data_IF_911822264086
#
_entry.id   IF_911822264086
#
_cell.length_a   1.000
_cell.length_b   1.000
_cell.length_c   1.000
_cell.angle_alpha   90.00
_cell.angle_beta   90.00
_cell.angle_gamma   90.00
#
_symmetry.space_group_name_H-M   'P 1'
#
loop_
_entity.id
_entity.type
_entity.pdbx_description
1 polymer ?
#
# COMPACT_ATOMS: atom_id res chain seq x y z
N UNK A 1 21.07 8.90 15.97
CA UNK A 1 20.13 8.29 15.19
C UNK A 1 20.09 8.49 14.33
N UNK A 2 18.99 7.97 12.93
CA UNK A 2 19.41 8.63 11.76
C UNK A 2 18.29 9.23 11.53
N UNK A 3 18.01 10.38 10.78
CA UNK A 3 16.23 11.08 11.25
C UNK A 3 15.36 10.04 10.44
N UNK A 4 14.06 10.84 10.98
CA UNK A 4 12.91 9.63 10.47
C UNK A 4 12.04 10.63 9.87
N UNK A 5 12.28 9.88 8.36
CA UNK A 5 10.97 10.31 7.61
C UNK A 5 10.09 10.15 7.17
N UNK A 6 8.49 10.70 8.01
CA UNK A 6 7.24 10.29 7.32
C UNK A 6 6.97 10.41 6.11
N UNK A 7 6.22 8.90 5.67
CA UNK A 7 6.10 9.44 4.08
C UNK A 7 4.76 8.37 4.25
N UNK A 8 3.46 9.66 2.95
CA UNK A 8 2.70 8.89 2.88
C UNK A 8 2.51 8.10 1.38
N UNK A 9 1.68 7.27 1.47
CA UNK A 9 1.42 6.44 0.14
C UNK A 9 3.16 5.99 -0.31
N UNK A 10 2.88 5.61 -1.85
CA UNK A 10 4.66 4.93 -2.39
C UNK A 10 5.55 6.27 -2.40
N UNK A 11 6.12 6.36 -1.63
CA UNK A 11 7.32 7.23 -2.16
C UNK A 11 8.67 6.27 -2.34
N UNK A 12 9.25 6.27 -3.19
CA UNK A 12 10.37 5.31 -3.05
C UNK A 12 11.51 5.33 -1.48
N UNK A 13 11.13 4.31 -0.94
CA UNK A 13 11.69 4.38 0.14
C UNK A 13 13.70 3.78 0.15
N UNK A 14 13.87 3.31 -1.56
CA UNK A 14 15.07 3.40 -1.73
C UNK A 14 15.88 4.73 -1.93
N UNK A 15 14.98 5.81 -2.32
CA UNK A 15 16.06 7.26 -1.99
C UNK A 15 16.06 7.59 -0.76
N UNK A 16 14.68 7.18 0.25
CA UNK A 16 14.99 7.47 1.57
C UNK A 16 16.51 7.34 1.91
N UNK A 17 16.42 5.66 2.05
CA UNK A 17 17.73 4.47 2.53
C UNK A 17 19.05 5.30 1.74
N UNK A 18 19.35 5.49 0.53
CA UNK A 18 20.17 6.02 -0.18
C UNK A 18 20.47 7.78 0.67
N UNK A 19 19.70 8.12 0.87
CA UNK A 19 19.96 9.68 1.56
C UNK A 19 20.23 9.49 3.08
N UNK A 20 20.67 8.23 3.45
CA UNK A 20 20.95 8.09 5.09
C UNK A 20 19.76 8.18 5.50
N UNK A 21 18.28 8.32 5.32
CA UNK A 21 17.52 8.47 6.61
C UNK A 21 16.89 7.40 6.68
N UNK A 22 15.66 7.52 7.86
CA UNK A 22 15.18 6.36 8.07
C UNK A 22 13.17 6.18 7.17
N UNK A 23 13.24 5.61 6.52
CA UNK A 23 11.51 5.76 6.24
C UNK A 23 10.79 5.46 7.26
N UNK A 24 9.45 5.88 7.54
CA UNK A 24 8.46 5.58 8.11
C UNK A 24 7.21 5.42 7.59
N UNK A 25 6.59 4.57 6.64
CA UNK A 25 4.92 4.74 6.50
C UNK A 25 4.16 4.78 7.54
N UNK A 26 3.81 6.37 7.42
CA UNK A 26 2.51 6.70 8.47
C UNK A 26 1.28 6.03 8.82
N UNK A 27 1.08 5.62 7.40
CA UNK A 27 -0.24 4.51 7.08
C UNK A 27 0.46 3.44 7.92
N UNK A 28 1.42 3.09 7.75
CA UNK A 28 1.66 1.25 8.88
C UNK A 28 0.88 1.70 10.29
N UNK A 29 0.89 2.86 10.69
CA UNK A 29 1.29 3.28 12.16
C UNK A 29 -0.64 3.39 12.24
N UNK A 30 -1.48 3.69 11.44
CA UNK A 30 -3.17 3.25 11.95
C UNK A 30 -3.65 2.52 12.46
N UNK A 31 -3.14 1.39 12.02
CA UNK A 31 -4.47 0.31 11.83
C UNK A 31 -3.93 -0.04 14.18
N UNK A 32 -3.15 0.48 14.14
CA UNK A 32 -2.34 -0.33 15.57
C UNK A 32 -2.68 1.11 16.36
N UNK A 33 -3.54 2.01 15.72
CA UNK A 33 -3.80 3.01 16.58
C UNK A 33 -5.42 3.17 17.58
N UNK A 34 -5.46 3.68 18.70
CA UNK A 34 -6.37 3.76 19.54
C UNK A 34 -6.82 5.11 19.34
N UNK A 35 -6.66 6.18 18.17
CA UNK A 35 -6.47 7.29 18.16
C UNK A 35 -8.10 7.19 17.02
N UNK A 36 -9.40 8.18 17.16
CA UNK A 36 -10.16 8.63 16.21
C UNK A 36 -10.74 9.85 15.82
N UNK A 37 -10.80 10.20 14.22
CA UNK A 37 -10.41 11.48 14.00
C UNK A 37 -12.37 11.99 14.55
N UNK A 38 -12.22 13.79 15.13
CA UNK A 38 -12.94 14.38 15.32
C UNK A 38 -14.07 14.65 14.71
N UNK A 39 -13.80 14.05 12.68
CA UNK A 39 -14.98 14.58 12.57
C UNK A 39 -14.53 13.31 11.32
N UNK A 40 -16.01 13.10 10.51
CA UNK A 40 -16.09 12.39 9.64
C UNK A 40 -15.20 12.82 8.19
N UNK A 41 -13.98 12.65 8.70
CA UNK A 41 -13.19 12.25 7.54
C UNK A 41 -12.33 10.84 6.94
N UNK A 42 -11.69 10.78 5.98
CA UNK A 42 -10.54 9.23 5.98
C UNK A 42 -9.59 9.12 7.28
N UNK A 43 -10.43 7.98 8.09
CA UNK A 43 -9.21 7.81 9.09
C UNK A 43 -7.92 7.38 8.78
N UNK A 44 -7.24 6.99 7.84
CA UNK A 44 -6.21 6.90 7.17
C UNK A 44 -5.30 8.26 7.52
N UNK A 45 -6.07 9.26 6.85
CA UNK A 45 -4.95 10.43 6.91
C UNK A 45 -5.20 11.50 8.18
N UNK A 46 -6.65 11.12 8.82
CA UNK A 46 -6.98 12.12 9.97
C UNK A 46 -6.03 11.52 10.95
N UNK A 47 -5.57 10.33 11.30
CA UNK A 47 -5.52 9.39 12.19
C UNK A 47 -3.74 10.00 12.38
N UNK A 48 -3.00 9.38 11.35
CA UNK A 48 -1.40 10.24 11.36
C UNK A 48 -1.54 11.75 11.57
N UNK A 49 -2.12 12.64 10.98
CA UNK A 49 -2.09 13.75 11.00
C UNK A 49 -2.54 13.96 12.56
N UNK A 50 -3.27 13.56 13.28
CA UNK A 50 -3.47 14.15 14.52
C UNK A 50 -2.68 13.51 15.76
N UNK A 51 -1.90 12.25 15.13
CA UNK A 51 -0.86 11.86 15.64
C UNK A 51 0.09 12.47 15.80
N UNK A 52 1.05 13.01 14.40
CA UNK A 52 1.92 14.18 13.98
C UNK A 52 1.80 15.19 15.12
N UNK A 53 0.20 16.18 15.07
CA UNK A 53 0.04 17.10 15.49
C UNK A 53 0.26 17.23 16.95
N UNK A 54 -0.24 16.37 18.36
CA UNK A 54 -0.08 15.95 19.00
C UNK A 54 1.36 15.61 19.74
N UNK A 55 2.51 15.10 18.90
CA UNK A 55 3.64 14.72 19.40
C UNK A 55 3.45 13.34 19.33
N UNK A 56 2.37 12.65 19.41
CA UNK A 56 2.72 10.82 19.68
C UNK A 56 3.44 10.05 18.60
N UNK A 57 3.66 10.63 17.31
CA UNK A 57 4.32 10.27 16.33
C UNK A 57 5.33 11.15 16.04
N UNK A 58 6.96 10.59 16.02
CA UNK A 58 8.01 11.32 16.28
C UNK A 58 8.58 11.54 14.75
N UNK A 59 8.38 12.29 14.27
CA UNK A 59 9.42 12.32 13.10
C UNK A 59 9.73 13.34 12.58
N UNK A 60 11.12 13.66 11.75
CA UNK A 60 11.68 15.07 12.05
C UNK A 60 11.23 15.70 10.38
N UNK A 61 10.34 14.94 10.02
CA UNK A 61 10.23 15.73 8.44
C UNK A 61 9.06 14.36 7.72
N UNK A 62 8.17 15.17 6.94
CA UNK A 62 6.72 14.75 6.06
C UNK A 62 7.61 14.89 4.78
N UNK A 63 7.15 13.54 3.92
CA UNK A 63 6.93 13.60 2.50
C UNK A 63 5.88 13.07 2.35
N UNK A 64 4.97 14.18 1.58
CA UNK A 64 3.76 13.63 1.14
C UNK A 64 3.59 13.35 -0.36
N UNK A 65 2.64 12.39 -0.75
CA UNK A 65 2.47 11.97 -2.25
C UNK A 65 1.03 13.05 -2.13
N UNK A 66 1.59 14.55 -3.18
CA UNK A 66 0.54 15.58 -3.34
C UNK A 66 -0.32 15.32 -4.95
N UNK A 67 0.54 14.62 -5.82
CA UNK A 67 -0.55 14.20 -7.00
C UNK A 67 -0.36 12.77 -7.52
N UNK A 68 -0.88 12.24 -7.99
CA UNK A 68 -1.66 10.93 -8.82
C UNK A 68 -1.78 10.01 -7.46
N UNK A 69 -2.33 10.06 -6.08
CA UNK A 69 -2.64 8.89 -5.21
C UNK A 69 -3.73 9.94 -4.46
N UNK A 70 -3.60 10.14 -3.05
CA UNK A 70 -4.47 10.61 -2.41
C UNK A 70 -4.83 12.33 -2.12
N UNK A 71 -5.51 12.86 -2.43
CA UNK A 71 -6.23 14.31 -2.05
C UNK A 71 -6.39 14.53 -0.41
N UNK A 72 -6.39 13.83 0.07
CA UNK A 72 -7.14 13.90 1.55
C UNK A 72 -5.81 13.69 2.10
N UNK A 73 -4.65 13.19 1.93
CA UNK A 73 -3.09 13.18 2.22
C UNK A 73 -2.53 14.47 1.94
N UNK A 74 -2.76 15.64 1.11
CA UNK A 74 -2.05 16.67 0.65
C UNK A 74 -2.66 17.45 1.66
N UNK A 75 -4.15 17.82 1.96
CA UNK A 75 -4.59 18.38 2.70
C UNK A 75 -3.98 18.39 4.01
N UNK A 76 -4.30 17.17 4.65
CA UNK A 76 -3.67 16.92 6.12
C UNK A 76 -2.13 16.91 6.14
N UNK A 77 -1.11 16.88 5.43
CA UNK A 77 0.23 17.22 5.09
C UNK A 77 0.39 18.64 5.20
N UNK A 78 -0.34 19.60 4.52
CA UNK A 78 -0.30 21.05 4.55
C UNK A 78 -0.81 21.52 6.05
N UNK A 79 -1.48 20.98 6.73
CA UNK A 79 -1.91 20.93 8.14
C UNK A 79 -1.01 20.86 8.93
N UNK A 80 0.03 19.46 8.66
CA UNK A 80 1.05 19.22 9.37
C UNK A 80 2.64 20.36 8.96
N UNK A 81 2.50 20.70 7.81
CA UNK A 81 3.05 21.94 8.13
C UNK A 81 3.13 23.31 8.57
N UNK A 82 1.87 23.25 8.26
CA UNK A 82 1.81 24.59 9.02
C UNK A 82 1.89 24.68 10.87
N UNK A 83 1.92 23.51 11.34
CA UNK A 83 2.31 23.04 13.06
C UNK A 83 3.90 23.39 12.74
N UNK A 84 4.36 23.44 11.35
CA UNK A 84 6.11 23.95 11.95
C UNK A 84 6.73 22.20 11.30
N UNK A 85 6.06 21.02 10.93
CA UNK A 85 6.75 20.06 10.61
C UNK A 85 7.78 20.26 9.02
N UNK A 86 8.72 20.13 8.84
CA UNK A 86 9.20 19.93 7.36
C UNK A 86 8.52 19.23 6.32
N UNK A 87 8.02 19.73 5.57
CA UNK A 87 7.19 19.06 4.60
C UNK A 87 7.56 18.96 3.22
N UNK A 88 8.05 17.85 2.27
CA UNK A 88 8.25 18.04 0.93
C UNK A 88 7.26 17.44 0.47
N UNK A 89 6.22 18.04 -0.81
CA UNK A 89 5.57 17.18 -1.72
C UNK A 89 6.18 16.22 -3.11
N UNK A 90 5.78 15.34 -2.74
CA UNK A 90 6.22 14.46 -3.97
C UNK A 90 4.80 14.29 -5.15
N UNK A 91 5.29 14.44 -6.27
CA UNK A 91 4.19 14.48 -7.45
C UNK A 91 4.53 13.13 -8.34
N UNK A 92 3.70 12.15 -8.80
CA UNK A 92 3.72 11.40 -10.25
C UNK A 92 3.09 12.13 -11.49
N UNK A 93 3.68 11.93 -12.34
CA UNK A 93 2.94 12.40 -13.56
C UNK A 93 2.41 11.67 -13.83
N UNK A 94 0.70 11.64 -14.24
CA UNK A 94 -0.19 11.32 -14.50
C UNK A 94 -0.35 10.55 -16.08
N UNK A 95 0.77 11.27 -16.62
CA UNK A 95 1.19 10.30 -18.27
C UNK A 95 1.98 9.63 -18.21
N UNK A 96 2.90 9.54 -17.21
CA UNK A 96 4.24 8.36 -16.83
C UNK A 96 5.33 9.21 -17.75
N UNK A 97 5.57 10.29 -17.74
CA UNK A 97 6.46 11.61 -18.04
C UNK A 97 7.52 11.08 -17.41
N UNK A 98 8.68 10.13 -17.40
CA UNK A 98 9.69 10.09 -16.76
C UNK A 98 11.29 10.80 -16.48
N UNK A 99 11.21 11.93 -17.24
CA UNK A 99 11.95 12.94 -17.12
C UNK A 99 11.38 13.88 -15.50
N UNK A 100 10.17 14.30 -16.01
CA UNK A 100 9.50 15.10 -15.10
C UNK A 100 9.30 14.17 -13.46
N UNK A 101 9.06 12.79 -13.36
CA UNK A 101 9.35 12.24 -12.14
C UNK A 101 10.74 11.93 -11.75
N UNK A 102 11.88 11.39 -12.64
CA UNK A 102 13.04 11.97 -11.98
C UNK A 102 13.73 13.48 -11.77
N UNK A 103 12.82 14.64 -11.92
CA UNK A 103 12.78 15.65 -11.70
C UNK A 103 12.64 15.67 -10.03
N UNK A 104 11.74 14.88 -9.87
CA UNK A 104 10.45 15.10 -8.52
C UNK A 104 11.51 14.03 -7.58
N UNK A 105 12.33 13.19 -8.03
CA UNK A 105 13.37 12.48 -7.19
C UNK A 105 14.49 13.08 -7.05
N UNK A 106 15.04 14.09 -7.41
CA UNK A 106 16.05 15.29 -7.43
C UNK A 106 15.80 15.73 -6.54
N UNK A 107 14.36 16.42 -6.67
CA UNK A 107 14.06 17.33 -5.81
C UNK A 107 13.96 16.83 -3.88
N UNK A 108 13.85 15.56 -4.21
CA UNK A 108 13.39 14.38 -3.01
C UNK A 108 14.77 14.72 -2.30
N UNK A 109 15.76 14.16 -3.14
CA UNK A 109 17.20 13.93 -2.87
C UNK A 109 17.78 15.26 -2.08
N UNK A 110 17.68 16.49 -2.77
CA UNK A 110 18.17 17.28 -2.08
C UNK A 110 17.27 18.16 -1.20
N UNK A 111 16.07 18.15 -0.69
CA UNK A 111 15.64 17.73 0.89
C UNK A 111 15.64 17.47 1.78
N UNK A 112 16.30 15.65 1.27
CA UNK A 112 16.74 14.67 2.37
C UNK A 112 18.23 14.95 2.37
N UNK A 113 18.97 15.72 1.49
CA UNK A 113 20.44 16.19 2.26
C UNK A 113 21.21 15.22 1.31
N UNK A 114 20.66 14.74 0.34
CA UNK A 114 21.45 14.32 -0.90
C UNK A 114 21.76 12.51 -0.55
N UNK A 115 22.13 12.28 -1.99
CA UNK A 115 22.30 10.64 -1.77
C UNK A 115 23.79 10.49 -1.35
N UNK A 116 24.15 9.33 -0.03
CA UNK A 116 25.38 8.88 0.24
C UNK A 116 25.53 7.80 0.18
N UNK A 117 24.42 7.15 -0.28
CA UNK A 117 24.90 5.13 -0.54
C UNK A 117 23.85 4.79 -1.74
N UNK A 118 24.33 4.79 -2.67
CA UNK A 118 23.43 4.02 -3.57
C UNK A 118 23.08 2.83 -3.78
N UNK A 119 24.17 2.00 -3.41
CA UNK A 119 24.31 0.77 -3.44
C UNK A 119 23.08 0.34 -2.87
N UNK A 120 22.64 0.96 -1.48
CA UNK A 120 21.75 0.89 -1.30
C UNK A 120 19.81 0.31 -2.05
N UNK A 121 19.90 1.13 -3.40
CA UNK A 121 18.98 0.89 -4.17
C UNK A 121 18.82 -0.29 -4.63
N UNK A 122 19.76 -0.97 -4.72
CA UNK A 122 20.28 -2.52 -5.29
C UNK A 122 19.79 -3.49 -3.93
N UNK A 123 20.36 -3.13 -3.19
CA UNK A 123 19.82 -3.87 -1.82
C UNK A 123 18.42 -3.90 -1.83
N UNK A 124 17.80 -3.17 -1.82
CA UNK A 124 16.34 -2.72 -1.35
C UNK A 124 15.40 -3.71 -2.82
N UNK A 125 16.13 -3.33 -3.60
CA UNK A 125 15.21 -4.39 -4.95
C UNK A 125 15.55 -5.55 -5.08
N UNK A 126 17.06 -6.10 -4.54
CA UNK A 126 16.56 -7.88 -3.70
C UNK A 126 15.85 -8.26 -3.09
N UNK A 127 15.57 -7.35 -2.04
CA UNK A 127 14.67 -7.45 -1.25
C UNK A 127 13.12 -7.37 -1.47
N UNK A 128 12.95 -6.48 -2.36
CA UNK A 128 11.43 -6.31 -3.52
C UNK A 128 11.76 -7.80 -4.41
N UNK A 129 12.71 -8.14 -4.79
CA UNK A 129 12.48 -9.45 -5.34
C UNK A 129 12.05 -10.72 -4.81
N UNK A 130 12.62 -10.56 -3.30
CA UNK A 130 12.14 -11.89 -2.32
C UNK A 130 10.67 -11.54 -1.86
N UNK A 131 10.41 -10.63 -1.90
CA UNK A 131 8.53 -10.15 -1.88
C UNK A 131 7.96 -10.57 -3.02
N UNK A 132 8.49 -10.49 -4.05
CA UNK A 132 7.60 -11.08 -5.49
C UNK A 132 7.66 -12.76 -5.16
N UNK A 133 8.96 -13.71 -4.96
CA UNK A 133 8.92 -14.80 -4.70
C UNK A 133 7.61 -15.10 -3.44
N UNK A 134 7.77 -14.50 -2.26
CA UNK A 134 6.90 -14.56 -1.33
C UNK A 134 5.34 -14.45 -2.01
N UNK A 135 4.83 -13.39 -2.16
CA UNK A 135 3.63 -13.38 -3.08
C UNK A 135 3.43 -14.41 -4.43
N UNK A 136 4.53 -15.18 -5.27
CA UNK A 136 4.07 -16.27 -5.95
C UNK A 136 4.01 -17.20 -4.76
N UNK A 137 4.49 -17.79 -3.50
CA UNK A 137 4.08 -18.72 -2.79
C UNK A 137 3.07 -18.45 -2.48
N UNK A 138 2.10 -17.99 -2.25
CA UNK A 138 0.67 -17.29 -1.67
C UNK A 138 -0.45 -17.74 -3.17
N UNK A 139 0.25 -17.22 -4.31
CA UNK A 139 -0.37 -17.75 -5.57
C UNK A 139 -0.53 -18.97 -6.01
N UNK A 140 0.39 -19.72 -5.38
CA UNK A 140 0.90 -21.11 -5.69
C UNK A 140 0.41 -21.69 -3.93
N UNK A 141 -1.13 -21.33 -3.38
CA UNK A 141 -0.90 -21.90 -2.16
C UNK A 141 -0.52 -22.27 -1.06
N UNK A 142 1.19 -21.90 -1.04
CA UNK A 142 1.66 -22.26 0.02
C UNK A 142 1.98 -20.87 0.97
N UNK A 143 1.54 -20.16 1.05
CA UNK A 143 1.87 -19.29 2.21
C UNK A 143 0.17 -18.54 2.26
N UNK A 144 0.16 -18.01 3.64
CA UNK A 144 -1.24 -17.60 3.86
C UNK A 144 -1.37 -15.90 3.34
N UNK A 145 -2.92 -15.73 3.30
CA UNK A 145 -2.63 -14.28 2.67
C UNK A 145 -2.43 -13.32 3.99
N UNK A 146 -2.86 -13.40 4.76
CA UNK A 146 -2.95 -12.95 6.64
C UNK A 146 -1.25 -12.28 6.30
N UNK A 147 -0.12 -13.33 6.18
CA UNK A 147 1.25 -13.31 6.45
C UNK A 147 1.77 -12.51 4.92
N UNK A 148 1.28 -12.97 4.21
CA UNK A 148 2.07 -12.66 2.89
C UNK A 148 1.73 -10.70 3.06
N UNK A 149 0.50 -10.58 3.05
CA UNK A 149 -0.30 -9.31 3.28
C UNK A 149 0.80 -8.65 3.88
N UNK A 150 0.79 -8.72 5.27
CA UNK A 150 1.46 -7.69 6.62
C UNK A 150 2.77 -7.62 5.61
N UNK A 151 3.51 -9.02 5.31
CA UNK A 151 4.99 -8.28 4.82
C UNK A 151 4.74 -7.40 3.63
N UNK A 152 3.88 -7.80 2.65
CA UNK A 152 4.12 -6.86 1.80
C UNK A 152 3.76 -5.48 1.92
N UNK A 153 2.72 -5.07 2.85
CA UNK A 153 2.12 -3.58 3.40
C UNK A 153 3.75 -2.97 4.03
N UNK A 154 4.59 -3.82 4.41
CA UNK A 154 5.84 -3.25 5.23
C UNK A 154 6.94 -2.67 4.36
N UNK A 155 6.73 -3.39 2.48
CA UNK A 155 7.66 -2.93 2.20
C UNK A 155 7.53 -1.14 1.90
N UNK A 156 6.33 -0.84 1.78
CA UNK A 156 6.64 1.05 2.04
C UNK A 156 7.81 1.46 2.90
N UNK A 157 8.31 0.92 3.72
CA UNK A 157 9.35 1.53 4.56
C UNK A 157 10.23 0.55 5.32
N UNK A 158 10.43 -0.48 5.01
CA UNK A 158 10.61 -1.70 4.94
C UNK A 158 11.08 -2.20 6.70
N UNK A 159 10.14 -1.39 7.37
CA UNK A 159 9.88 -1.52 8.76
C UNK A 159 11.14 -1.01 9.31
N UNK A 160 11.55 0.05 9.12
CA UNK A 160 12.75 1.53 9.04
C UNK A 160 14.40 1.05 9.20
N UNK A 161 14.22 -0.47 9.14
CA UNK A 161 15.93 -1.22 9.25
C UNK A 161 15.64 -2.50 8.32
N UNK A 162 16.76 -2.67 7.55
CA UNK A 162 16.71 -3.42 6.41
C UNK A 162 17.28 -4.67 7.39
N UNK A 163 17.77 -4.72 8.07
CA UNK A 163 18.31 -6.07 8.32
C UNK A 163 17.69 -6.65 9.33
N UNK A 164 16.55 -6.34 10.31
CA UNK A 164 15.42 -6.22 10.71
C UNK A 164 14.17 -7.35 9.78
N UNK A 165 14.33 -6.01 8.59
CA UNK A 165 13.58 -6.60 7.93
C UNK A 165 13.36 -7.67 6.86
N UNK A 166 14.64 -7.75 6.92
CA UNK A 166 15.02 -9.17 5.92
C UNK A 166 15.17 -10.51 6.94
N UNK A 167 15.01 -10.34 8.47
CA UNK A 167 14.77 -11.62 8.98
C UNK A 167 13.66 -12.03 9.18
N UNK A 168 12.55 -10.80 9.35
CA UNK A 168 11.40 -11.01 8.82
C UNK A 168 10.54 -11.32 8.11
N UNK A 169 11.08 -11.17 6.90
CA UNK A 169 10.82 -11.84 5.84
C UNK A 169 11.57 -13.65 5.83
N UNK A 170 12.70 -13.97 6.15
CA UNK A 170 13.19 -15.18 6.91
C UNK A 170 11.98 -16.02 7.06
N UNK A 171 11.21 -15.45 8.27
CA UNK A 171 10.51 -16.16 9.02
C UNK A 171 9.23 -16.53 8.84
N UNK A 172 8.68 -15.95 7.69
CA UNK A 172 7.42 -16.37 7.37
C UNK A 172 7.21 -17.71 6.80
N UNK A 173 6.72 -18.55 7.44
CA UNK A 173 6.67 -20.09 7.40
C UNK A 173 6.01 -19.89 5.89
N UNK A 174 6.15 -21.64 5.30
CA UNK A 174 5.87 -22.11 4.06
C UNK A 174 4.23 -22.66 5.32
N UNK A 175 3.11 -22.58 4.18
CA UNK A 175 1.83 -23.19 4.74
C UNK A 175 0.90 -23.92 3.45
N UNK A 176 0.58 -24.48 3.50
CA UNK A 176 -0.56 -25.49 2.83
C UNK A 176 -1.70 -24.68 2.77
N UNK A 177 -2.46 -24.04 2.22
CA UNK A 177 -3.65 -23.16 2.55
C UNK A 177 -4.89 -24.06 1.71
N UNK A 178 -5.70 -24.47 2.81
CA UNK A 178 -7.25 -24.30 2.17
C UNK A 178 -7.89 -23.30 2.07
N UNK A 179 -8.94 -23.52 0.96
CA UNK A 179 -9.69 -22.44 0.84
C UNK A 179 -10.80 -22.79 -0.07
N UNK A 180 -11.96 -22.15 -0.32
CA UNK A 180 -13.05 -22.27 -1.25
C UNK A 180 -12.87 -21.63 -2.47
N UNK A 181 -12.63 -20.15 -2.36
CA UNK A 181 -12.52 -19.62 -3.58
C UNK A 181 -10.84 -18.49 -3.45
N UNK A 182 -10.52 -18.02 -4.46
CA UNK A 182 -9.68 -17.46 -4.88
C UNK A 182 -10.08 -15.78 -4.97
N UNK A 183 -9.74 -15.12 -4.05
CA UNK A 183 -10.04 -13.47 -4.40
C UNK A 183 -9.04 -12.79 -4.74
N UNK A 184 -9.30 -11.25 -5.08
CA UNK A 184 -8.49 -9.88 -5.52
C UNK A 184 -8.74 -9.26 -4.68
N UNK A 185 -8.01 -8.44 -3.83
CA UNK A 185 -8.71 -7.10 -2.83
C UNK A 185 -8.02 -5.80 -3.83
N UNK A 186 -8.58 -5.50 -4.51
CA UNK A 186 -8.61 -4.16 -5.30
C UNK A 186 -8.45 -3.06 -3.81
N UNK A 187 -8.17 -1.70 -4.97
CA UNK A 187 -8.04 -0.63 -3.91
C UNK A 187 -6.87 -0.24 -3.17
N UNK A 188 -7.54 0.55 -1.91
CA UNK A 188 -6.57 1.06 -0.87
C UNK A 188 -6.62 -0.51 0.43
N UNK A 189 -5.44 -0.80 0.93
CA UNK A 189 -5.46 -1.41 1.73
C UNK A 189 -6.67 -1.40 3.07
N UNK A 190 -7.22 -2.34 3.81
CA UNK A 190 -8.03 -2.71 4.63
C UNK A 190 -7.80 -1.72 5.95
N UNK A 191 -8.53 -0.83 6.35
CA UNK A 191 -8.01 -0.52 8.07
C UNK A 191 -8.09 -1.42 9.11
N UNK A 192 -8.70 -2.74 8.65
CA UNK A 192 -9.13 -3.25 9.91
C UNK A 192 -8.05 -4.34 10.08
N UNK A 193 -6.95 -4.52 10.87
CA UNK A 193 -5.94 -5.49 11.25
C UNK A 193 -6.57 -7.01 11.43
N UNK A 194 -7.69 -7.32 11.30
CA UNK A 194 -7.78 -8.84 11.20
C UNK A 194 -8.38 -9.04 10.08
N UNK A 195 -8.31 -8.27 9.01
CA UNK A 195 -9.46 -8.55 7.73
C UNK A 195 -9.10 -9.91 7.11
N UNK A 196 -7.67 -9.98 6.67
CA UNK A 196 -6.84 -10.97 5.63
C UNK A 196 -7.76 -12.43 6.58
N UNK A 197 -7.41 -12.25 8.28
CA UNK A 197 -7.65 -13.06 8.69
C UNK A 197 -8.90 -14.15 8.92
N UNK A 198 -9.90 -12.76 8.82
CA UNK A 198 -11.34 -12.98 8.34
C UNK A 198 -12.00 -13.42 7.61
N UNK A 199 -11.24 -13.05 6.31
CA UNK A 199 -11.19 -13.59 5.13
C UNK A 199 -10.96 -14.92 5.05
N UNK A 200 -9.79 -15.17 5.15
CA UNK A 200 -9.33 -16.96 5.64
C UNK A 200 -10.30 -17.76 6.34
N UNK A 201 -10.60 -17.12 7.15
CA UNK A 201 -11.67 -17.72 8.33
C UNK A 201 -13.58 -18.23 7.46
N UNK A 202 -13.46 -17.40 6.50
CA UNK A 202 -14.58 -18.15 5.49
C UNK A 202 -14.42 -18.46 4.22
N UNK A 203 -13.06 -19.22 4.12
CA UNK A 203 -12.07 -20.02 2.96
C UNK A 203 -11.90 -18.98 1.75
N UNK A 204 -11.80 -17.44 1.87
CA UNK A 204 -11.29 -16.77 0.63
C UNK A 204 -10.39 -16.18 1.12
N UNK A 205 -9.32 -17.12 -0.12
CA UNK A 205 -7.71 -16.67 -0.32
C UNK A 205 -7.50 -15.71 -0.73
N UNK A 206 -7.19 -14.65 -0.28
CA UNK A 206 -6.83 -13.61 -0.79
C UNK A 206 -5.33 -13.24 -1.97
N UNK A 207 -5.48 -13.97 -2.88
CA UNK A 207 -3.81 -14.04 -3.79
C UNK A 207 -3.44 -12.40 -4.59
N UNK A 208 -3.87 -11.31 -4.12
CA UNK A 208 -3.98 -10.26 -4.59
C UNK A 208 -4.17 -9.01 -3.66
N UNK A 209 -3.20 -8.54 -3.49
CA UNK A 209 -3.75 -7.16 -2.65
C UNK A 209 -2.51 -5.67 -4.00
N UNK A 210 -3.91 -5.09 -4.38
CA UNK A 210 -3.41 -3.99 -5.53
C UNK A 210 -2.39 -3.24 -4.65
N UNK A 211 -2.64 -2.48 -3.99
CA UNK A 211 -1.70 -1.18 -3.52
C UNK A 211 -0.12 -2.26 -2.66
N UNK A 212 -0.50 -3.03 -1.69
CA UNK A 212 0.65 -3.67 -1.23
C UNK A 212 1.61 -4.18 -2.27
N UNK A 213 0.91 -4.79 -3.45
CA UNK A 213 1.55 -5.48 -4.63
C UNK A 213 2.54 -4.53 -5.32
N UNK A 214 2.20 -2.98 -5.39
CA UNK A 214 3.30 -2.22 -5.71
C UNK A 214 4.25 -1.34 -4.94
N UNK A 215 4.01 -2.11 -3.61
CA UNK A 215 5.34 -1.99 -2.99
C UNK A 215 6.39 -2.84 -2.92
N UNK A 216 6.14 -3.86 -3.59
CA UNK A 216 7.05 -4.65 -3.95
C UNK A 216 7.81 -4.30 -5.94
N UNK A 217 7.40 -3.41 -6.08
CA UNK A 217 7.71 -3.27 -7.80
C UNK A 217 9.44 -2.17 -7.50
N UNK A 218 9.87 -3.36 -8.62
CA UNK A 218 11.83 -2.95 -8.40
C UNK A 218 11.63 -1.84 -8.86
N UNK A 219 13.06 -1.32 -8.09
CA UNK A 219 13.60 -0.07 -8.05
C UNK A 219 14.30 0.34 -9.10
N UNK A 220 15.36 -1.12 -9.13
CA UNK A 220 16.50 -0.74 -9.60
C UNK A 220 17.75 -0.46 -9.13
N UNK A 221 18.64 -0.13 -9.85
CA UNK A 221 20.31 -0.04 -9.14
C UNK A 221 20.66 1.48 -9.13
N UNK A 222 19.70 2.41 -9.92
CA UNK A 222 20.04 4.20 -9.55
C UNK A 222 18.76 5.40 -9.92
N UNK A 223 19.08 6.23 -9.70
CA UNK A 223 17.74 7.27 -9.98
C UNK A 223 16.97 7.37 -11.41
N UNK A 224 17.95 6.77 -12.48
CA UNK A 224 17.12 6.82 -13.64
C UNK A 224 16.21 5.43 -13.57
N UNK A 225 17.11 4.34 -13.31
CA UNK A 225 15.92 2.77 -13.07
C UNK A 225 14.89 3.17 -12.07
N UNK A 226 14.79 4.07 -10.92
CA UNK A 226 13.96 4.21 -9.22
C UNK A 226 12.92 4.89 -11.18
N UNK A 227 13.06 5.99 -11.59
CA UNK A 227 12.47 7.12 -12.66
C UNK A 227 11.39 6.18 -13.06
N UNK A 228 12.19 5.11 -14.28
CA UNK A 228 11.27 4.59 -15.21
C UNK A 228 10.58 3.64 -14.54
N UNK A 229 10.71 3.02 -13.20
CA UNK A 229 9.80 1.88 -12.69
C UNK A 229 8.76 2.77 -12.15
N UNK A 230 8.88 3.33 -11.18
CA UNK A 230 7.77 4.19 -10.30
C UNK A 230 6.74 4.82 -11.46
N UNK A 231 7.32 5.54 -12.49
CA UNK A 231 6.09 6.22 -13.61
C UNK A 231 5.18 5.03 -13.68
N UNK A 232 5.70 4.10 -13.36
CA UNK A 232 4.51 2.29 -13.64
C UNK A 232 3.16 2.11 -12.66
N UNK A 233 3.47 3.48 -11.74
CA UNK A 233 2.85 3.40 -10.44
C UNK A 233 1.23 3.11 -11.31
N UNK A 234 0.55 2.43 -10.98
CA UNK A 234 -1.17 2.19 -11.40
C UNK A 234 -1.96 2.92 -10.56
N UNK A 235 -2.11 3.65 -9.38
CA UNK A 235 -2.82 4.69 -8.78
C UNK A 235 -2.53 5.95 -9.40
N UNK A 236 -1.20 6.55 -9.55
CA UNK A 236 -1.18 7.12 -10.19
C UNK A 236 -1.51 7.88 -11.41
N UNK A 237 -1.66 6.99 -12.55
CA UNK A 237 -1.92 6.88 -14.11
C UNK A 237 -3.21 7.22 -14.45
N UNK A 238 -3.51 6.91 -15.78
CA UNK A 238 -4.90 6.35 -16.11
C UNK A 238 -5.67 5.45 -16.01
N UNK A 239 -6.49 5.53 -15.17
CA UNK A 239 -7.65 4.60 -14.75
C UNK A 239 -8.07 3.33 -15.75
N UNK A 240 -7.81 4.02 -17.02
CA UNK A 240 -7.96 3.13 -18.17
C UNK A 240 -6.27 1.55 -17.97
N UNK A 241 -5.44 2.15 -17.83
CA UNK A 241 -4.40 1.64 -17.82
C UNK A 241 -4.53 0.86 -16.61
N UNK A 242 -4.63 1.31 -15.29
CA UNK A 242 -4.94 0.41 -13.99
C UNK A 242 -5.89 -0.92 -13.96
N UNK A 243 -7.34 -0.15 -14.55
CA UNK A 243 -8.18 -1.25 -14.99
C UNK A 243 -7.49 -2.50 -15.84
N UNK A 244 -6.82 -2.25 -17.24
CA UNK A 244 -5.67 -2.92 -17.61
C UNK A 244 -5.05 -4.24 -16.54
N UNK A 245 -4.28 -3.48 -16.19
CA UNK A 245 -2.91 -4.16 -15.32
C UNK A 245 -3.88 -5.01 -13.69
N UNK A 246 -5.06 -4.29 -12.95
CA UNK A 246 -5.89 -5.39 -12.53
C UNK A 246 -6.37 -6.57 -13.09
N UNK A 247 -7.40 -6.41 -14.36
CA UNK A 247 -7.17 -7.38 -15.44
C UNK A 247 -6.63 -8.52 -15.60
N UNK A 248 -5.34 -8.37 -15.55
CA UNK A 248 -4.17 -8.99 -16.39
C UNK A 248 -3.95 -9.57 -14.70
N UNK A 249 -3.48 -9.04 -13.93
CA UNK A 249 -2.94 -9.91 -12.48
C UNK A 249 -4.34 -10.81 -12.03
N UNK A 250 -5.87 -10.65 -12.20
CA UNK A 250 -6.72 -11.31 -12.09
C UNK A 250 -7.01 -12.89 -12.47
N UNK A 251 -6.44 -12.67 -13.47
CA UNK A 251 -6.69 -13.89 -15.06
C UNK A 251 -5.57 -14.45 -14.39
N UNK A 252 -4.01 -14.07 -14.43
CA UNK A 252 -2.76 -14.41 -14.05
C UNK A 252 -3.03 -15.54 -12.43
N UNK A 253 -3.50 -14.88 -11.55
CA UNK A 253 -3.84 -15.30 -10.36
C UNK A 253 -5.28 -16.82 -10.38
N UNK A 254 -6.10 -16.78 -11.27
CA UNK A 254 -6.87 -17.45 -11.54
C UNK A 254 -8.07 -16.85 -10.31
N UNK A 255 -8.25 -15.73 -9.84
CA UNK A 255 -9.34 -15.35 -9.20
C UNK A 255 -10.77 -15.67 -9.38
N UNK A 256 -11.48 -15.99 -8.45
CA UNK A 256 -12.73 -16.49 -8.76
C UNK A 256 -14.22 -15.00 -8.28
N UNK A 257 -13.51 -14.06 -7.68
CA UNK A 257 -14.16 -13.13 -7.30
C UNK A 257 -13.07 -12.13 -6.80
N UNK A 258 -13.39 -10.33 -6.47
CA UNK A 258 -13.06 -9.48 -6.43
C UNK A 258 -13.61 -8.89 -5.01
N UNK A 259 -12.80 -8.09 -3.92
CA UNK A 259 -13.29 -8.05 -3.08
C UNK A 259 -12.92 -6.09 -3.37
N UNK A 260 -12.93 -5.05 -3.40
CA UNK A 260 -12.85 -3.68 -4.01
C UNK A 260 -13.69 -2.94 -2.32
N UNK A 261 -12.42 -2.49 -2.03
CA UNK A 261 -12.06 -1.88 -0.26
C UNK A 261 -11.88 -0.99 -0.62
N UNK A 262 -12.55 -0.04 -0.66
CA UNK A 262 -12.43 1.18 -0.20
C UNK A 262 -12.50 2.35 1.54
N UNK A 263 -11.82 3.62 1.83
CA UNK A 263 -11.91 3.93 3.11
C UNK A 263 -13.35 5.08 3.20
N UNK A 264 -13.99 5.01 3.96
CA UNK A 264 -15.19 6.29 4.28
C UNK A 264 -13.90 7.77 3.80
N UNK A 265 -14.91 8.16 3.21
CA UNK A 265 -14.44 9.75 2.48
C UNK A 265 -13.35 9.49 1.50
N UNK A 266 -12.91 8.71 0.93
CA UNK A 266 -11.75 8.12 -0.30
C UNK A 266 -12.61 8.45 -1.36
N UNK A 267 -11.52 9.48 -2.32
CA UNK A 267 -12.07 9.21 -3.87
C UNK A 267 -12.26 8.20 -4.54
N UNK A 268 -11.24 6.97 -4.40
CA UNK A 268 -11.48 5.77 -5.18
C UNK A 268 -12.75 5.25 -4.69
N UNK A 269 -13.77 5.43 -4.03
CA UNK A 269 -14.91 5.17 -3.80
C UNK A 269 -15.74 5.23 -5.42
N UNK A 270 -15.58 6.06 -6.08
CA UNK A 270 -15.81 6.86 -7.25
C UNK A 270 -15.67 5.91 -8.17
N UNK A 271 -14.36 4.99 -8.09
CA UNK A 271 -13.96 3.83 -9.26
C UNK A 271 -15.20 2.67 -9.47
N UNK A 272 -15.78 2.17 -8.47
CA UNK A 272 -15.86 1.22 -7.81
C UNK A 272 -17.22 0.98 -9.40
N UNK A 273 -17.49 1.97 -10.05
CA UNK A 273 -18.59 1.94 -11.24
C UNK A 273 -18.26 1.78 -12.10
N UNK A 274 -16.12 2.02 -12.24
CA UNK A 274 -15.67 1.68 -13.48
C UNK A 274 -15.42 0.02 -13.69
N UNK A 275 -14.77 -0.16 -11.85
CA UNK A 275 -14.66 -2.00 -12.14
C UNK A 275 -15.65 -2.53 -12.87
N UNK A 276 -17.20 -2.20 -12.15
CA UNK A 276 -18.21 -3.19 -12.61
C UNK A 276 -18.62 -2.67 -13.65
N UNK A 277 -17.87 -2.19 -14.71
CA UNK A 277 -18.34 -2.11 -15.74
C UNK A 277 -17.24 -2.70 -16.98
N UNK A 278 -16.28 -2.93 -15.94
CA UNK A 278 -14.81 -3.67 -16.73
C UNK A 278 -14.40 -4.60 -16.19
N UNK A 279 -14.55 -5.07 -15.25
CA UNK A 279 -14.20 -6.44 -14.83
C UNK A 279 -15.26 -7.67 -14.75
N UNK A 280 -14.87 -8.52 -15.55
CA UNK A 280 -15.85 -9.52 -15.73
C UNK A 280 -16.03 -10.73 -13.98
N UNK A 281 -16.23 -9.87 -13.02
CA UNK A 281 -15.90 -10.78 -12.18
C UNK A 281 -17.17 -10.62 -11.24
N UNK A 282 -17.41 -10.93 -10.27
CA UNK A 282 -18.26 -11.08 -8.96
C UNK A 282 -17.38 -10.00 -8.42
N UNK A 283 -18.11 -8.38 -7.93
CA UNK A 283 -17.44 -7.89 -7.25
C UNK A 283 -17.67 -7.63 -5.74
N UNK A 284 -17.80 -7.39 -4.65
CA UNK A 284 -18.00 -7.22 -3.31
C UNK A 284 -17.23 -5.76 -3.02
N UNK A 285 -18.26 -4.85 -3.12
CA UNK A 285 -17.67 -3.71 -2.57
C UNK A 285 -17.64 -3.34 -0.89
N UNK A 286 -16.35 -2.86 -0.20
CA UNK A 286 -16.41 -2.96 1.16
C UNK A 286 -16.03 -1.59 1.82
N UNK A 287 -16.41 -0.40 2.71
CA UNK A 287 -16.02 0.53 2.71
C UNK A 287 -15.56 0.64 4.29
N UNK A 288 -14.03 0.68 4.52
CA UNK A 288 -13.63 0.64 5.78
C UNK A 288 -14.22 2.05 6.67
N UNK A 289 -14.40 2.34 7.98
CA UNK A 289 -14.65 3.39 8.78
C UNK A 289 -13.47 3.82 9.95
N UNK A 290 -13.41 3.23 11.29
CA UNK A 290 -12.12 2.92 12.31
C UNK A 290 -10.97 2.26 12.48
N UNK A 291 -9.89 2.19 12.58
CA UNK A 291 -9.32 1.35 13.19
C UNK A 291 -9.57 0.39 13.88
N UNK A 292 -10.36 -0.49 13.95
CA UNK A 292 -10.44 -1.61 15.08
C UNK A 292 -10.83 -2.94 14.09
N UNK A 293 -10.87 -4.00 14.97
CA UNK A 293 -11.38 -5.52 14.71
C UNK A 293 -12.40 -5.19 13.32
N UNK A 294 -12.50 -6.44 12.49
CA UNK A 294 -13.89 -6.48 11.39
C UNK A 294 -15.01 -6.14 12.08
N UNK A 295 -15.96 -5.23 12.06
CA UNK A 295 -17.16 -5.41 12.16
C UNK A 295 -18.03 -6.62 11.83
N UNK A 296 -19.12 -7.22 13.11
CA UNK A 296 -20.06 -8.39 12.37
C UNK A 296 -21.00 -8.50 11.15
N UNK A 297 -21.06 -6.96 10.83
CA UNK A 297 -21.34 -6.70 9.35
C UNK A 297 -20.48 -6.80 8.21
N UNK A 298 -19.47 -6.43 8.63
CA UNK A 298 -18.39 -6.92 7.28
C UNK A 298 -18.21 -8.32 6.89
N UNK A 299 -18.01 -8.86 8.78
CA UNK A 299 -17.89 -10.33 8.49
C UNK A 299 -19.07 -11.10 7.83
N UNK A 300 -20.49 -11.17 8.18
CA UNK A 300 -21.78 -11.43 7.19
C UNK A 300 -21.34 -11.07 5.74
N UNK A 301 -20.74 -9.77 5.40
CA UNK A 301 -20.81 -9.63 4.10
C UNK A 301 -19.71 -10.39 3.19
N UNK A 302 -18.90 -11.25 3.86
CA UNK A 302 -17.81 -11.41 3.60
C UNK A 302 -18.03 -13.33 3.34
N UNK A 303 -18.98 -13.18 4.54
CA UNK A 303 -19.55 -14.84 4.49
C UNK A 303 -20.49 -15.42 3.24
N UNK A 304 -21.51 -14.35 3.18
CA UNK A 304 -22.26 -14.06 1.62
C UNK A 304 -21.28 -14.25 0.57
N UNK A 305 -20.63 -13.19 0.36
CA UNK A 305 -20.36 -13.39 -0.61
C UNK A 305 -19.08 -14.35 -0.97
N UNK A 306 -18.01 -15.38 0.10
CA UNK A 306 -17.84 -16.70 0.04
C UNK A 306 -18.78 -17.93 -0.51
N UNK A 307 -20.19 -17.78 0.11
CA UNK A 307 -21.13 -18.37 -0.39
C UNK A 307 -21.81 -17.99 -1.57
N UNK A 308 -21.75 -16.86 -2.01
CA UNK A 308 -22.16 -16.81 -3.33
C UNK A 308 -21.10 -17.37 -4.50
N UNK A 309 -19.86 -17.20 -4.37
CA UNK A 309 -19.04 -17.56 -5.55
C UNK A 309 -18.79 -19.29 -5.24
N UNK A 310 -18.68 -20.01 -4.21
CA UNK A 310 -18.99 -21.53 -4.07
C UNK A 310 -19.96 -22.02 -5.08
N UNK A 311 -21.23 -20.93 -5.29
CA UNK A 311 -22.69 -21.92 -5.84
C UNK A 311 -22.33 -21.55 -7.65
N UNK A 312 -21.40 -20.35 -7.60
CA UNK A 312 -21.19 -20.01 -9.12
C UNK A 312 -20.20 -20.93 -9.99
N UNK A 313 -20.93 -21.21 -11.40
CA UNK A 313 -20.37 -22.36 -11.78
C UNK A 313 -19.01 -22.30 -12.86
#
# INVERSE_FOLDING_TARGET
>A
MKDTVGITALVPPELIYACGKRPLDVNNVVPGSSSSPASKLCAWTAVWRDMILSGELDIDSLVVVAGGDCHNALVDGQKAELSGKPTHYFFYPFDGDTDYFRSQLEKLSLFLGGVQDDGIITRITDLKSRGKALDEQRVNDRARASDVFSALISFSDLAGDLDAFERTLDSIPEADVEYTSRVALIGVPPIYPDFHEVAEGFGLHIVYDELPYEFIRLGGCDLDSLARNYTKYSFAGPIETRVWFIQDELRQRRVDGVIHYTQFACHHTLEDEIFRQHLDYPILTVQGDLPRPSSEQLKLRLEAFAEMLEVMP
#
